data_IF_750329064927
#
_entry.id   IF_750329064927
#
_cell.length_a   1.000
_cell.length_b   1.000
_cell.length_c   1.000
_cell.angle_alpha   90.00
_cell.angle_beta   90.00
_cell.angle_gamma   90.00
#
_symmetry.space_group_name_H-M   'P 1'
#
loop_
_entity.id
_entity.type
_entity.pdbx_description
1 polymer ?
#
# COMPACT_ATOMS: atom_id res chain seq x y z
N UNK A 1 -2.30 17.06 22.91
CA UNK A 1 -1.25 16.70 22.72
C UNK A 1 -0.49 15.66 22.28
N UNK A 2 -0.60 14.60 23.06
CA UNK A 2 -0.26 13.67 22.44
C UNK A 2 -0.56 12.94 21.27
N UNK A 3 -1.27 13.39 20.42
CA UNK A 3 -1.93 12.83 19.16
C UNK A 3 -0.66 13.67 18.01
N UNK A 4 -0.94 15.27 18.78
CA UNK A 4 -0.16 16.18 17.67
C UNK A 4 1.26 15.28 17.40
N UNK A 5 2.15 14.85 18.81
CA UNK A 5 3.25 14.49 19.17
C UNK A 5 3.72 13.23 18.19
N UNK A 6 2.44 12.27 18.07
CA UNK A 6 3.06 11.25 17.10
C UNK A 6 2.48 11.54 15.70
N UNK A 7 1.92 12.21 15.43
CA UNK A 7 1.59 12.69 14.27
C UNK A 7 2.95 13.18 13.64
N UNK A 8 3.97 14.39 14.41
CA UNK A 8 5.01 14.69 13.84
C UNK A 8 5.97 13.86 13.96
N UNK A 9 5.69 12.70 15.28
CA UNK A 9 7.56 11.74 15.11
C UNK A 9 7.15 11.11 13.75
N UNK A 10 5.55 10.63 13.32
CA UNK A 10 5.49 9.51 12.17
C UNK A 10 5.98 10.81 10.88
N UNK A 11 5.85 11.52 10.42
CA UNK A 11 6.34 12.86 9.06
C UNK A 11 7.92 12.57 9.46
N UNK A 12 8.21 13.19 10.69
CA UNK A 12 9.48 13.08 10.49
C UNK A 12 10.61 11.61 10.48
N UNK A 13 9.87 10.21 10.48
CA UNK A 13 10.31 9.15 10.73
C UNK A 13 9.95 9.17 8.68
N UNK A 14 9.13 9.65 8.45
CA UNK A 14 8.97 9.34 6.57
C UNK A 14 10.42 10.04 5.91
N UNK A 15 10.26 11.16 6.57
CA UNK A 15 11.46 11.93 5.73
C UNK A 15 12.49 11.29 6.06
N UNK A 16 13.11 10.66 7.14
CA UNK A 16 14.00 10.37 7.48
C UNK A 16 13.98 9.07 6.59
N UNK A 17 13.38 8.35 6.58
CA UNK A 17 13.34 6.94 5.58
C UNK A 17 13.70 7.50 4.07
N UNK A 18 12.89 8.13 3.86
CA UNK A 18 13.19 9.02 2.22
C UNK A 18 14.35 9.49 2.31
N UNK A 19 14.79 10.47 2.68
CA UNK A 19 16.55 10.74 2.81
C UNK A 19 16.81 9.74 2.74
N UNK A 20 16.95 8.60 3.54
CA UNK A 20 17.90 6.88 3.88
C UNK A 20 17.67 6.33 2.02
N UNK A 21 16.71 6.68 1.51
CA UNK A 21 16.35 5.97 0.18
C UNK A 21 16.72 6.98 -0.97
N UNK A 22 17.35 8.40 -0.84
CA UNK A 22 17.63 9.00 -2.07
C UNK A 22 19.32 8.87 -1.65
N UNK A 23 19.88 8.80 -0.69
CA UNK A 23 21.01 8.71 -0.55
C UNK A 23 22.13 7.53 -0.34
N UNK A 24 20.70 6.00 -1.29
CA UNK A 24 21.38 5.23 -1.09
C UNK A 24 21.66 4.10 0.39
N UNK A 25 21.86 4.65 1.51
CA UNK A 25 21.36 3.95 2.67
C UNK A 25 20.17 3.39 3.33
N UNK A 26 19.51 3.18 2.33
CA UNK A 26 17.93 2.36 3.03
C UNK A 26 18.90 1.16 2.86
N UNK A 27 19.21 0.53 4.39
CA UNK A 27 18.71 -0.96 4.38
C UNK A 27 18.21 -1.64 3.62
N UNK A 28 18.19 -3.43 3.24
CA UNK A 28 17.03 -4.18 2.99
C UNK A 28 17.90 -5.34 3.57
N UNK A 29 16.64 -5.96 5.06
CA UNK A 29 16.84 -6.93 5.43
C UNK A 29 15.78 -7.89 5.39
N UNK A 30 16.10 -8.65 4.42
CA UNK A 30 15.09 -9.79 4.10
C UNK A 30 14.96 -10.85 4.90
N UNK A 31 14.21 -11.14 4.98
CA UNK A 31 13.90 -12.45 5.98
C UNK A 31 13.02 -13.75 6.12
N UNK A 32 12.15 -14.74 5.64
CA UNK A 32 11.66 -15.49 5.19
C UNK A 32 10.32 -15.23 6.17
N UNK A 33 9.22 -15.34 4.96
CA UNK A 33 8.26 -15.06 5.68
C UNK A 33 6.70 -15.80 4.85
N UNK A 34 5.68 -15.71 5.06
CA UNK A 34 4.59 -16.24 4.35
C UNK A 34 3.60 -15.01 4.21
N UNK A 35 3.79 -14.62 3.48
CA UNK A 35 2.45 -13.18 2.74
C UNK A 35 1.56 -13.74 3.06
N UNK A 36 0.97 -14.76 2.65
CA UNK A 36 -0.84 -15.08 3.23
C UNK A 36 -1.24 -14.80 4.61
N UNK A 37 -0.28 -15.33 5.41
CA UNK A 37 -0.29 -15.19 7.27
C UNK A 37 -0.34 -13.83 7.35
N UNK A 38 1.01 -12.91 6.80
CA UNK A 38 1.06 -11.68 7.02
C UNK A 38 0.03 -10.91 6.30
N UNK A 39 -0.73 -11.20 5.51
CA UNK A 39 -1.89 -10.16 5.16
C UNK A 39 -3.00 -10.50 5.48
N UNK A 40 -3.82 -12.17 6.46
CA UNK A 40 -4.84 -12.42 6.96
C UNK A 40 -4.72 -11.44 8.23
N UNK A 41 -3.12 -11.37 9.05
CA UNK A 41 -2.96 -10.61 10.32
C UNK A 41 -3.22 -9.11 10.16
N UNK A 42 -2.70 -8.62 9.11
CA UNK A 42 -2.80 -7.41 8.53
C UNK A 42 -4.14 -6.47 8.83
N UNK A 43 -5.19 -7.49 7.66
CA UNK A 43 -5.86 -7.18 7.43
C UNK A 43 -6.37 -7.23 8.86
N UNK A 44 -6.37 -7.99 9.82
CA UNK A 44 -7.74 -7.91 10.96
C UNK A 44 -7.34 -6.40 11.37
N UNK A 45 -6.61 -5.91 11.69
CA UNK A 45 -6.50 -4.37 12.00
C UNK A 45 -7.19 -3.30 11.25
N UNK A 46 -7.82 -3.63 10.10
CA UNK A 46 -8.75 -2.86 9.44
C UNK A 46 -10.12 -3.18 9.54
N UNK A 47 -10.44 -4.31 10.15
CA UNK A 47 -11.62 -4.95 10.23
C UNK A 47 -12.96 -3.63 11.09
N UNK A 48 -12.21 -3.40 12.11
CA UNK A 48 -12.57 -1.83 13.19
C UNK A 48 -13.25 -0.93 12.38
N UNK A 49 -12.19 -0.24 11.47
CA UNK A 49 -12.59 0.35 10.69
C UNK A 49 -13.69 0.34 9.57
N UNK A 50 -13.43 -0.41 8.86
CA UNK A 50 -14.53 -1.27 8.03
C UNK A 50 -15.66 -1.15 8.64
N UNK A 51 -16.25 -2.02 9.98
CA UNK A 51 -17.33 -1.92 10.48
C UNK A 51 -17.76 -0.31 10.41
N UNK A 52 -16.68 0.67 11.30
CA UNK A 52 -17.30 2.01 11.84
C UNK A 52 -17.94 2.89 10.41
N UNK A 53 -16.79 2.61 9.38
CA UNK A 53 -17.02 3.32 8.05
C UNK A 53 -18.41 2.63 7.31
N UNK A 54 -18.66 1.70 7.39
CA UNK A 54 -19.72 0.60 6.93
C UNK A 54 -18.89 -0.01 5.08
N UNK A 55 -18.08 -0.09 5.08
CA UNK A 55 -17.46 -0.32 3.99
C UNK A 55 -17.68 -1.82 3.97
N UNK A 56 -17.77 -2.50 2.79
CA UNK A 56 -17.30 -3.81 2.42
C UNK A 56 -16.00 -4.04 2.15
N UNK A 57 -15.29 -4.81 3.36
CA UNK A 57 -13.57 -5.42 3.40
C UNK A 57 -13.32 -6.67 2.73
N UNK A 58 -13.38 -7.16 1.78
CA UNK A 58 -12.50 -8.36 1.41
C UNK A 58 -10.96 -9.03 1.15
N UNK A 59 -11.10 -9.65 1.41
CA UNK A 59 -9.85 -10.23 1.25
C UNK A 59 -9.47 -11.43 0.71
N UNK A 60 -9.04 -11.91 -1.02
CA UNK A 60 -9.01 -13.10 -1.93
C UNK A 60 -7.30 -13.51 -1.82
N UNK A 61 -7.07 -14.66 -2.04
CA UNK A 61 -5.98 -15.10 -2.54
C UNK A 61 -6.49 -16.40 -3.10
N UNK A 62 -5.63 -16.93 -3.86
CA UNK A 62 -5.17 -17.98 -5.08
C UNK A 62 -5.43 -19.38 -4.05
N UNK A 63 -6.19 -20.27 -4.03
CA UNK A 63 -6.14 -21.93 -2.83
C UNK A 63 -5.06 -22.06 -3.23
N UNK A 64 -4.33 -23.21 -2.59
CA UNK A 64 -3.56 -24.06 -2.58
C UNK A 64 -1.95 -23.60 -3.20
N UNK A 65 -1.21 -22.20 -2.87
CA UNK A 65 -0.63 -21.70 -3.47
C UNK A 65 0.39 -21.46 -2.55
N UNK A 66 1.70 -21.83 -2.62
CA UNK A 66 2.49 -21.13 -2.02
C UNK A 66 3.01 -20.07 -1.83
N UNK A 67 3.24 -19.20 -0.35
CA UNK A 67 3.17 -17.62 -0.26
C UNK A 67 4.53 -17.58 0.43
N UNK A 68 5.34 -18.54 0.48
CA UNK A 68 6.56 -18.24 0.86
C UNK A 68 7.71 -17.87 0.53
N UNK A 69 8.01 -16.70 0.82
CA UNK A 69 9.17 -15.93 0.31
C UNK A 69 10.25 -15.18 1.22
N UNK A 70 11.10 -14.85 0.38
CA UNK A 70 12.23 -13.64 0.91
C UNK A 70 11.64 -12.09 1.19
N UNK A 71 11.30 -11.52 2.28
CA UNK A 71 11.12 -10.18 2.19
C UNK A 71 11.33 -9.33 3.39
N UNK A 72 11.40 -7.86 3.06
CA UNK A 72 11.92 -6.98 4.44
C UNK A 72 10.16 -6.76 5.13
N UNK A 73 9.70 -7.36 6.37
CA UNK A 73 8.97 -7.51 7.08
C UNK A 73 8.42 -6.48 7.09
N UNK A 74 9.10 -5.46 7.60
CA UNK A 74 8.69 -3.87 8.31
C UNK A 74 8.61 -3.06 6.93
N UNK A 75 9.08 -2.90 6.13
CA UNK A 75 8.89 -2.55 4.75
C UNK A 75 7.53 -2.88 4.04
N UNK A 76 7.79 -3.83 3.96
CA UNK A 76 6.25 -5.00 3.24
C UNK A 76 5.21 -4.09 4.44
N UNK A 77 5.10 -4.38 5.57
CA UNK A 77 3.95 -4.41 6.50
C UNK A 77 3.44 -2.56 6.25
N UNK A 78 4.81 -1.86 6.02
CA UNK A 78 4.28 -0.42 5.81
C UNK A 78 4.02 0.10 4.23
N UNK A 79 4.34 -1.08 3.11
CA UNK A 79 3.78 -0.80 1.85
C UNK A 79 2.24 -0.96 2.22
N UNK A 80 2.01 -2.14 2.64
CA UNK A 80 0.67 -2.67 2.69
C UNK A 80 -0.29 -1.53 3.50
N UNK A 81 0.08 -1.18 4.53
CA UNK A 81 -0.76 -0.13 5.55
C UNK A 81 -1.05 1.08 4.86
N UNK A 82 -0.28 1.76 4.15
CA UNK A 82 -0.36 3.26 3.50
C UNK A 82 -1.37 2.48 2.11
N UNK A 83 -1.33 1.90 1.54
CA UNK A 83 -2.12 1.83 0.35
C UNK A 83 -3.64 1.59 0.81
N UNK A 84 -3.38 0.28 2.17
CA UNK A 84 -4.93 -0.12 2.52
C UNK A 84 -5.78 1.34 3.23
N UNK A 85 -4.61 1.77 4.36
CA UNK A 85 -5.29 3.27 4.63
C UNK A 85 -5.63 4.56 3.90
N UNK A 86 -5.24 4.44 2.85
CA UNK A 86 -5.61 5.13 1.73
C UNK A 86 -6.92 4.48 1.02
N UNK A 87 -6.88 3.81 0.77
CA UNK A 87 -8.21 3.00 -0.04
C UNK A 87 -9.12 2.93 1.22
N UNK A 88 -8.63 2.96 2.24
CA UNK A 88 -10.23 3.34 3.33
C UNK A 88 -10.48 4.70 3.85
N UNK A 89 -9.45 5.82 3.37
CA UNK A 89 -9.92 7.01 3.39
C UNK A 89 -10.46 7.47 2.13
N UNK A 90 -10.34 7.12 0.92
CA UNK A 90 -11.13 7.64 -0.33
C UNK A 90 -11.96 6.85 -0.58
N UNK A 91 -12.35 5.53 0.28
CA UNK A 91 -13.80 4.96 0.29
C UNK A 91 -14.95 5.72 0.84
N UNK A 92 -16.42 5.98 0.46
CA UNK A 92 -17.12 6.63 1.05
C UNK A 92 -17.85 5.79 1.27
N UNK A 93 -18.49 5.61 2.66
CA UNK A 93 -19.26 4.87 3.28
C UNK A 93 -20.26 3.67 2.56
N UNK A 94 -20.39 2.16 2.50
CA UNK A 94 -21.08 1.73 1.97
C UNK A 94 -20.60 1.35 0.40
N UNK A 95 -19.39 1.97 0.84
CA UNK A 95 -18.00 1.67 -0.25
C UNK A 95 -17.50 0.01 -0.30
N UNK A 96 -16.55 0.15 -1.22
CA UNK A 96 -16.36 -1.61 -1.24
C UNK A 96 -14.79 -1.53 -1.35
N UNK A 97 -13.60 -2.30 -0.60
CA UNK A 97 -11.90 -2.10 -0.71
C UNK A 97 -11.86 -3.90 -0.55
N UNK A 98 -11.40 -3.95 -1.53
CA UNK A 98 -10.42 -5.65 -1.67
C UNK A 98 -9.34 -5.61 -2.14
N UNK A 99 -8.65 -6.39 -1.14
CA UNK A 99 -7.14 -6.78 -1.39
C UNK A 99 -7.25 -8.20 -2.18
N UNK A 100 -6.07 -8.54 -3.11
CA UNK A 100 -6.06 -9.85 -3.65
C UNK A 100 -4.44 -10.29 -3.47
N UNK A 101 -4.17 -11.03 -3.52
CA UNK A 101 -2.40 -11.76 -3.40
C UNK A 101 -2.84 -12.91 -4.08
N UNK A 102 -1.51 -12.86 -5.29
CA UNK A 102 -1.49 -13.84 -6.23
C UNK A 102 -0.27 -14.07 -6.95
N UNK A 103 0.32 -15.43 -6.55
CA UNK A 103 1.54 -16.13 -7.16
C UNK A 103 1.65 -15.88 -8.66
N UNK A 104 2.58 -15.68 -9.16
CA UNK A 104 2.00 -15.24 -10.81
C UNK A 104 3.74 -15.73 -11.54
N UNK A 105 3.75 -15.96 -12.70
CA UNK A 105 5.09 -15.97 -13.73
C UNK A 105 5.25 -15.00 -14.46
N UNK A 106 5.71 -14.50 -14.37
CA UNK A 106 6.04 -13.83 -16.13
C UNK A 106 8.18 -14.53 -17.09
N UNK A 107 7.57 -14.64 -17.93
CA UNK A 107 9.20 -15.67 -18.48
C UNK A 107 9.15 -16.73 -17.69
N UNK A 108 8.70 -17.39 -17.07
CA UNK A 108 9.10 -18.40 -16.03
C UNK A 108 9.59 -18.09 -14.59
N UNK A 109 9.86 -16.86 -15.07
CA UNK A 109 10.40 -16.09 -13.80
C UNK A 109 8.84 -15.90 -12.06
N UNK A 110 9.47 -16.63 -11.20
CA UNK A 110 7.91 -16.32 -10.08
C UNK A 110 8.19 -15.20 -9.89
N UNK A 111 7.02 -14.41 -9.34
CA UNK A 111 7.05 -13.35 -8.27
C UNK A 111 5.14 -13.18 -7.62
N UNK A 112 5.10 -12.76 -6.69
CA UNK A 112 3.82 -12.10 -6.08
C UNK A 112 3.35 -10.71 -6.56
N UNK A 113 1.73 -11.11 -6.82
CA UNK A 113 1.15 -9.87 -7.00
C UNK A 113 0.27 -9.67 -5.60
N UNK A 114 0.29 -8.28 -5.44
CA UNK A 114 -1.09 -7.83 -5.02
C UNK A 114 -1.57 -6.54 -5.13
N UNK A 115 -3.12 -6.71 -5.69
CA UNK A 115 -3.64 -5.61 -4.98
C UNK A 115 -4.49 -4.65 -4.32
N UNK A 116 -4.62 -3.82 -4.57
CA UNK A 116 -5.85 -2.80 -3.19
C UNK A 116 -6.27 -2.19 -4.22
N UNK A 117 -7.51 -2.57 -4.10
CA UNK A 117 -8.92 -2.03 -4.72
C UNK A 117 -9.83 -1.23 -4.34
N UNK A 118 -10.34 0.08 -4.51
CA UNK A 118 -11.23 0.65 -3.76
C UNK A 118 -12.27 1.44 -4.36
N UNK A 119 -13.38 1.12 -4.18
CA UNK A 119 -14.78 1.99 -4.98
C UNK A 119 -14.69 3.67 -4.57
N UNK A 120 -15.18 4.65 -5.19
CA UNK A 120 -15.39 6.28 -4.74
C UNK A 120 -14.33 6.90 -5.25
N UNK A 121 -13.34 8.04 -5.03
CA UNK A 121 -12.97 9.29 -5.20
C UNK A 121 -11.86 8.44 -6.67
N UNK A 122 -12.45 9.22 -8.00
CA UNK A 122 -11.25 8.22 -8.80
C UNK A 122 -9.81 9.54 -9.16
N UNK A 123 -9.21 8.95 -9.51
CA UNK A 123 -7.89 9.85 -9.77
C UNK A 123 -7.83 9.86 -11.49
N UNK A 124 -7.62 10.95 -11.71
CA UNK A 124 -7.45 11.58 -12.96
C UNK A 124 -6.15 10.86 -13.85
N UNK A 125 -6.34 11.48 -15.13
CA UNK A 125 -4.67 10.93 -15.52
C UNK A 125 -3.64 11.26 -15.38
N UNK A 126 -3.98 12.58 -15.08
CA UNK A 126 -2.99 13.65 -15.27
C UNK A 126 -2.30 13.54 -13.46
N UNK A 127 -3.21 13.33 -12.14
CA UNK A 127 -3.25 13.15 -11.37
C UNK A 127 -2.08 11.88 -11.19
N UNK A 128 -2.81 10.61 -11.48
CA UNK A 128 -1.63 8.88 -11.70
C UNK A 128 -0.20 9.55 -12.07
N UNK A 129 0.44 10.22 -12.90
CA UNK A 129 1.54 10.52 -13.34
C UNK A 129 2.21 11.23 -12.08
N UNK A 130 1.47 11.78 -10.99
CA UNK A 130 2.55 12.32 -9.90
C UNK A 130 1.97 12.12 -8.60
N UNK A 131 0.94 11.03 -8.18
CA UNK A 131 0.92 10.45 -6.89
C UNK A 131 2.23 9.95 -5.97
N UNK A 132 2.78 9.45 -6.90
CA UNK A 132 4.12 9.08 -6.09
C UNK A 132 5.32 9.96 -6.11
N UNK A 133 4.84 11.33 -6.59
CA UNK A 133 6.01 12.36 -6.10
C UNK A 133 6.27 12.89 -4.55
N UNK A 134 6.99 13.16 -4.28
CA UNK A 134 7.06 13.66 -2.83
C UNK A 134 6.26 14.82 -2.67
N UNK A 135 5.47 15.10 -1.57
CA UNK A 135 4.48 16.09 -1.24
C UNK A 135 3.51 16.28 -2.14
N UNK A 136 3.46 15.42 -3.32
CA UNK A 136 2.75 15.85 -4.09
C UNK A 136 0.87 15.21 -3.17
N UNK A 137 -0.94 16.29 -4.02
CA UNK A 137 -2.00 15.87 -3.11
C UNK A 137 -2.42 16.23 -3.95
N UNK A 138 -3.53 15.59 -4.29
CA UNK A 138 -4.85 15.42 -5.34
C UNK A 138 -5.39 17.15 -4.65
N UNK A 139 -5.94 17.06 -3.20
CA UNK A 139 -6.21 17.86 -2.87
C UNK A 139 -5.66 18.03 -1.89
N UNK A 140 -5.19 19.34 -1.44
CA UNK A 140 -4.14 20.45 -0.34
C UNK A 140 -5.34 20.58 1.24
N UNK A 141 -6.69 20.10 0.84
CA UNK A 141 -7.26 19.99 2.10
C UNK A 141 -7.29 18.83 2.80
N UNK A 142 -7.25 17.83 2.13
CA UNK A 142 -6.92 16.52 2.33
C UNK A 142 -5.85 16.18 3.63
N UNK A 143 -6.19 15.63 4.92
CA UNK A 143 -4.80 15.34 5.77
C UNK A 143 -4.27 14.32 5.35
N UNK A 144 -3.13 14.36 5.29
CA UNK A 144 -1.48 13.84 5.18
C UNK A 144 -0.41 14.47 5.09
N UNK A 145 0.19 13.88 4.87
CA UNK A 145 1.99 14.07 4.63
C UNK A 145 2.34 14.60 2.40
N UNK A 146 1.50 13.78 2.12
CA UNK A 146 2.10 13.60 0.35
C UNK A 146 3.44 12.86 0.49
N UNK A 147 3.43 11.91 1.78
CA UNK A 147 4.93 11.06 1.34
C UNK A 147 4.72 9.67 1.80
N UNK A 148 3.72 9.47 1.75
CA UNK A 148 3.20 7.63 1.86
C UNK A 148 3.64 7.10 0.59
N UNK A 149 2.38 8.01 -0.10
CA UNK A 149 3.16 6.76 -1.60
C UNK A 149 4.40 6.76 -2.43
N UNK A 150 5.12 8.07 -2.37
CA UNK A 150 6.73 7.87 -2.07
C UNK A 150 7.12 7.13 -1.99
N UNK A 151 7.25 6.93 -0.57
CA UNK A 151 7.70 5.86 0.94
C UNK A 151 7.37 4.93 0.28
N UNK A 152 6.22 4.45 -0.73
CA UNK A 152 5.75 3.09 -0.83
C UNK A 152 6.42 2.68 -2.60
N UNK A 153 5.96 3.61 -2.82
CA UNK A 153 7.54 3.57 -4.46
C UNK A 153 8.98 2.93 -4.02
N UNK A 154 10.01 3.73 -3.36
CA UNK A 154 10.87 3.62 -2.75
C UNK A 154 10.85 2.12 -1.97
N UNK A 155 10.08 1.68 -1.21
CA UNK A 155 10.15 0.47 -0.67
C UNK A 155 9.75 -0.74 -1.76
N UNK A 156 8.56 -0.66 -2.41
CA UNK A 156 8.88 -1.76 -3.55
C UNK A 156 9.80 -1.88 -4.15
N UNK A 157 10.27 -0.82 -4.70
CA UNK A 157 11.83 -0.90 -5.49
C UNK A 157 12.75 -1.56 -4.80
N UNK A 158 13.05 -1.05 -3.52
CA UNK A 158 14.23 -1.57 -2.47
C UNK A 158 13.97 -3.47 -3.13
N UNK A 159 12.90 -3.68 -2.99
CA UNK A 159 12.65 -4.92 -3.38
C UNK A 159 12.59 -5.80 -4.49
N UNK A 160 13.27 -4.97 -5.61
CA UNK A 160 13.42 -5.50 -6.72
C UNK A 160 11.81 -5.33 -7.77
N UNK A 161 11.02 -4.76 -6.83
CA UNK A 161 9.52 -4.80 -7.52
C UNK A 161 8.86 -3.54 -8.56
N UNK A 162 7.70 -3.48 -8.06
CA UNK A 162 6.74 -2.62 -9.20
C UNK A 162 5.83 -2.57 -8.51
N UNK A 163 5.55 -1.05 -8.64
CA UNK A 163 3.90 -0.81 -8.30
C UNK A 163 3.00 -0.05 -9.32
N UNK A 164 1.92 -0.08 -9.59
CA UNK A 164 1.33 0.51 -10.39
C UNK A 164 -0.35 1.23 -9.66
N UNK A 165 -0.55 2.19 -10.32
CA UNK A 165 -1.88 2.39 -10.30
C UNK A 165 -3.04 2.87 -11.42
N UNK A 166 -4.40 2.26 -11.45
CA UNK A 166 -5.52 2.18 -12.20
C UNK A 166 -6.23 3.00 -11.44
N UNK A 167 -7.12 4.06 -12.31
CA UNK A 167 -8.58 4.49 -11.74
C UNK A 167 -9.24 4.78 -12.61
N UNK A 168 -10.76 4.22 -12.84
CA UNK A 168 -11.29 4.51 -13.59
C UNK A 168 -13.13 4.58 -13.01
N UNK A 169 -14.17 4.63 -13.20
CA UNK A 169 -15.41 4.57 -13.09
C UNK A 169 -16.09 2.92 -12.67
N UNK A 170 -15.11 1.91 -13.94
CA UNK A 170 -15.88 0.79 -13.69
C UNK A 170 -15.14 -0.20 -12.94
N UNK A 171 -13.58 0.20 -12.40
CA UNK A 171 -12.71 -0.46 -11.17
C UNK A 171 -12.01 0.21 -10.14
N UNK A 172 -12.72 1.21 -10.05
CA UNK A 172 -12.77 2.45 -9.11
C UNK A 172 -11.21 2.85 -8.97
N UNK A 173 -10.48 2.94 -7.89
CA UNK A 173 -8.81 3.42 -7.86
C UNK A 173 -8.39 1.48 -7.20
N UNK A 174 -7.26 1.20 -8.33
CA UNK A 174 -6.36 -0.21 -7.92
C UNK A 174 -5.16 0.14 -7.83
N UNK A 175 -4.43 0.11 -7.05
CA UNK A 175 -3.24 0.01 -6.49
C UNK A 175 -2.47 -1.78 -7.21
N UNK A 176 -1.76 -2.11 -8.00
CA UNK A 176 -0.89 -3.04 -8.46
C UNK A 176 0.74 -3.21 -7.83
N UNK A 177 0.93 -4.09 -6.47
CA UNK A 177 2.29 -4.18 -6.53
C UNK A 177 2.85 -5.84 -6.86
N UNK A 178 3.67 -5.58 -7.19
CA UNK A 178 4.85 -6.84 -7.97
C UNK A 178 6.10 -7.11 -7.01
N UNK A 179 6.41 -7.80 -6.54
CA UNK A 179 7.49 -8.15 -5.60
C UNK A 179 8.03 -9.48 -6.07
#
# INVERSE_FOLDING_TARGET
VQRNVQILLRLVNQILDFRRYETGKMEFTPVPLDLLQCFVEWNDSFQAAARRKHIHFSFDSMPDTDYHTQADAEKLERIYFNLLANAFKFTPENGKVTVRLAALKKDSVPFFRFTVANTGSLISAEHIRSIFDRFYKIDRHHTGSGIGLALVKAFVEIHGGSISVESDERLGTVFTVDL
#
